data_IF_505707134595
#
_entry.id   IF_505707134595
#
_cell.length_a   1.000
_cell.length_b   1.000
_cell.length_c   1.000
_cell.angle_alpha   90.00
_cell.angle_beta   90.00
_cell.angle_gamma   90.00
#
_symmetry.space_group_name_H-M   'P 1'
#
loop_
_entity.id
_entity.type
_entity.pdbx_description
1 polymer ?
#
# COMPACT_ATOMS: atom_id res chain seq x y z
N UNK A 1 0.36 -33.65 2.23
CA UNK A 1 0.74 -32.74 1.44
C UNK A 1 1.57 -31.69 2.17
N UNK A 2 1.50 -30.94 2.56
CA UNK A 2 2.00 -30.07 3.43
C UNK A 2 3.73 -30.06 3.31
N UNK A 3 4.04 -30.78 3.78
CA UNK A 3 5.73 -31.10 3.43
C UNK A 3 6.15 -30.98 2.22
N UNK A 4 5.24 -31.33 0.82
CA UNK A 4 6.13 -31.64 -0.46
C UNK A 4 6.09 -29.83 -1.30
N UNK A 5 4.98 -28.71 -0.29
CA UNK A 5 4.70 -28.07 -0.96
C UNK A 5 5.17 -26.13 -0.02
N UNK A 6 6.47 -27.16 0.89
CA UNK A 6 7.01 -26.10 1.82
C UNK A 6 7.17 -24.52 1.15
N UNK A 7 7.89 -24.61 -0.20
CA UNK A 7 8.07 -23.16 -0.58
C UNK A 7 6.72 -22.63 -1.16
N UNK A 8 5.52 -23.15 -1.09
CA UNK A 8 4.54 -22.30 -1.25
C UNK A 8 3.78 -21.27 -0.03
N UNK A 9 4.81 -21.58 0.80
CA UNK A 9 3.61 -20.58 2.04
C UNK A 9 4.63 -19.70 2.26
N UNK A 10 4.17 -18.45 2.63
CA UNK A 10 5.21 -17.18 3.28
C UNK A 10 6.06 -16.94 4.79
N UNK A 11 6.88 -17.49 4.28
CA UNK A 11 8.06 -17.71 5.49
C UNK A 11 8.83 -16.48 4.98
N UNK A 12 9.74 -15.89 6.74
CA UNK A 12 9.82 -14.58 6.60
C UNK A 12 11.38 -14.87 6.18
N UNK A 13 11.57 -15.65 5.33
CA UNK A 13 13.39 -15.71 4.67
C UNK A 13 13.18 -15.24 3.50
N UNK A 14 11.82 -15.45 3.00
CA UNK A 14 11.42 -14.99 1.79
C UNK A 14 10.48 -14.15 1.23
N UNK A 15 10.75 -12.72 1.17
CA UNK A 15 9.92 -11.34 1.95
C UNK A 15 8.97 -11.52 0.16
N UNK A 16 7.64 -11.13 0.56
CA UNK A 16 6.61 -11.04 -0.83
C UNK A 16 7.15 -9.90 -1.77
N UNK A 17 7.96 -8.98 -1.71
CA UNK A 17 8.74 -8.16 -2.44
C UNK A 17 9.67 -8.49 -3.14
N UNK A 18 10.18 -10.03 -2.86
CA UNK A 18 11.09 -10.45 -3.68
C UNK A 18 10.48 -11.22 -5.24
N UNK A 19 8.95 -11.31 -5.51
CA UNK A 19 8.26 -11.39 -6.76
C UNK A 19 8.63 -10.78 -7.57
N UNK A 20 9.13 -11.40 -8.89
CA UNK A 20 9.39 -10.39 -9.92
C UNK A 20 8.86 -10.83 -10.91
N UNK A 21 8.60 -10.06 -12.11
CA UNK A 21 7.96 -9.95 -13.10
C UNK A 21 6.60 -9.74 -13.30
N UNK A 22 5.73 -9.40 -12.21
CA UNK A 22 4.60 -8.84 -12.29
C UNK A 22 4.59 -7.28 -11.75
N UNK A 23 5.49 -6.46 -12.16
CA UNK A 23 5.42 -5.28 -11.89
C UNK A 23 4.09 -4.35 -12.83
N UNK A 24 3.53 -3.53 -11.98
CA UNK A 24 2.49 -3.02 -12.58
C UNK A 24 2.50 -1.22 -13.07
N UNK A 25 2.53 -1.20 -13.81
CA UNK A 25 2.57 0.58 -14.52
C UNK A 25 1.21 1.27 -14.45
N UNK A 26 1.45 2.25 -13.14
CA UNK A 26 -0.04 2.68 -13.05
C UNK A 26 -0.08 3.98 -13.64
N UNK A 27 -0.56 4.67 -14.53
CA UNK A 27 -0.86 5.90 -14.91
C UNK A 27 -2.40 6.85 -14.45
N UNK A 28 -2.00 7.99 -14.03
CA UNK A 28 -3.05 8.95 -13.73
C UNK A 28 -3.42 9.55 -15.22
N UNK A 29 -4.69 9.30 -15.37
CA UNK A 29 -5.59 10.21 -16.43
C UNK A 29 -5.99 11.72 -16.47
N UNK A 30 -5.32 12.17 -15.09
CA UNK A 30 -4.87 13.56 -14.58
C UNK A 30 -3.87 14.64 -14.79
N UNK A 31 -3.79 15.73 -15.69
CA UNK A 31 -1.94 16.31 -15.43
C UNK A 31 -2.38 17.64 -14.47
N UNK A 32 -1.06 17.87 -14.22
CA UNK A 32 -1.04 19.24 -13.15
C UNK A 32 -2.26 20.04 -13.33
N UNK A 33 -2.81 20.84 -12.37
CA UNK A 33 -2.82 20.77 -11.22
C UNK A 33 -3.28 19.49 -11.14
N UNK A 34 -3.15 18.96 -9.63
CA UNK A 34 -4.01 17.30 -9.12
C UNK A 34 -5.11 17.81 -8.70
N UNK A 35 -6.01 17.19 -8.66
CA UNK A 35 -7.09 17.44 -7.73
C UNK A 35 -7.01 17.53 -6.18
N UNK A 36 -7.59 18.62 -5.28
CA UNK A 36 -7.19 18.78 -3.88
C UNK A 36 -6.88 17.50 -3.06
N UNK A 37 -8.38 16.97 -3.32
CA UNK A 37 -8.49 15.19 -3.11
C UNK A 37 -6.70 14.18 -3.06
N UNK A 38 -6.27 14.32 -3.91
CA UNK A 38 -4.71 13.64 -4.37
C UNK A 38 -3.82 14.96 -3.14
N UNK A 39 -4.15 15.43 -2.32
CA UNK A 39 -3.23 16.48 -1.70
C UNK A 39 -3.51 16.22 -0.16
N UNK A 40 -4.29 15.31 0.45
CA UNK A 40 -5.08 15.51 1.41
C UNK A 40 -4.00 15.20 2.82
N UNK A 41 -3.84 15.65 3.83
CA UNK A 41 -2.85 15.42 4.71
C UNK A 41 -3.30 14.75 5.65
N UNK A 42 -2.67 13.60 6.26
CA UNK A 42 -2.78 12.67 7.16
C UNK A 42 -3.74 13.22 8.09
N UNK A 43 -4.59 12.54 8.26
CA UNK A 43 -5.73 12.42 9.52
C UNK A 43 -4.93 12.08 10.70
N UNK A 44 -5.37 12.76 11.61
CA UNK A 44 -4.56 13.18 13.48
C UNK A 44 -5.53 11.83 13.81
N UNK A 45 -4.13 11.45 14.61
CA UNK A 45 -4.35 10.19 15.26
C UNK A 45 -3.91 10.40 16.47
N UNK A 46 -4.69 9.30 17.75
CA UNK A 46 -4.00 9.24 18.80
C UNK A 46 -2.27 7.87 18.93
N UNK A 47 -1.54 8.54 20.15
CA UNK A 47 -0.44 7.94 20.42
C UNK A 47 -0.66 6.49 20.43
N UNK A 48 -1.53 5.75 21.21
CA UNK A 48 -1.56 4.33 21.04
C UNK A 48 -1.83 4.23 19.76
N UNK A 49 -2.69 4.47 19.26
CA UNK A 49 -2.75 4.43 17.45
C UNK A 49 -1.55 4.65 16.52
N UNK A 50 -0.87 5.59 16.69
CA UNK A 50 0.64 5.51 16.30
C UNK A 50 1.91 4.16 16.36
N UNK A 51 1.89 3.87 17.80
CA UNK A 51 2.22 3.04 17.70
C UNK A 51 2.32 1.80 17.26
N UNK A 52 1.03 1.03 17.52
CA UNK A 52 0.32 0.11 16.61
C UNK A 52 0.77 -0.12 14.85
N UNK A 53 0.39 1.46 14.81
CA UNK A 53 0.67 1.32 13.07
C UNK A 53 2.08 1.31 12.68
N UNK A 54 2.76 1.62 13.40
CA UNK A 54 4.36 1.77 13.64
C UNK A 54 4.96 0.60 13.47
N UNK A 55 4.17 -0.35 14.53
CA UNK A 55 4.78 -1.60 14.76
C UNK A 55 4.37 -2.24 12.84
N UNK A 56 3.23 -1.95 12.22
CA UNK A 56 2.54 -2.94 12.03
C UNK A 56 3.55 -2.16 10.44
N UNK A 57 3.60 -1.15 10.41
CA UNK A 57 4.71 -0.52 8.80
C UNK A 57 5.84 -1.11 9.10
N UNK A 58 6.68 -0.88 10.25
CA UNK A 58 7.73 -1.90 10.40
C UNK A 58 7.87 -3.30 9.71
N UNK A 59 6.71 -4.24 9.87
CA UNK A 59 6.46 -5.53 9.42
C UNK A 59 6.29 -5.47 8.01
N UNK A 60 6.22 -4.84 7.73
CA UNK A 60 5.59 -4.39 6.02
C UNK A 60 6.87 -3.94 5.44
N UNK A 61 7.52 -2.89 6.48
CA UNK A 61 9.14 -2.42 5.77
C UNK A 61 10.10 -3.96 5.32
N UNK A 62 10.05 -4.22 6.76
CA UNK A 62 10.62 -6.11 6.41
C UNK A 62 10.53 -6.88 5.67
N UNK A 63 9.23 -7.32 5.20
CA UNK A 63 8.61 -8.14 4.15
C UNK A 63 9.23 -7.56 2.58
N UNK A 64 9.81 -5.92 2.46
CA UNK A 64 10.07 -5.47 1.26
C UNK A 64 8.94 -5.28 0.55
N UNK A 65 7.31 -4.80 0.79
CA UNK A 65 6.71 -4.39 0.35
C UNK A 65 6.65 -3.01 0.29
N UNK A 66 6.82 -2.10 1.19
CA UNK A 66 6.94 -0.76 1.17
C UNK A 66 8.16 -0.42 1.25
N UNK A 67 8.92 0.78 0.80
CA UNK A 67 9.94 1.19 1.12
C UNK A 67 10.01 2.65 1.77
N UNK A 68 11.00 3.21 2.23
CA UNK A 68 10.95 4.72 2.34
C UNK A 68 11.42 5.60 1.33
N UNK A 69 10.60 6.38 1.02
CA UNK A 69 11.63 7.53 -0.06
C UNK A 69 12.75 8.53 0.64
N UNK A 70 13.28 8.78 0.05
CA UNK A 70 14.98 8.91 -0.15
C UNK A 70 14.23 10.92 0.23
N UNK A 71 15.08 11.75 0.87
CA UNK A 71 15.13 13.54 1.28
C UNK A 71 14.82 13.91 -0.31
N UNK A 72 15.28 13.29 -1.22
CA UNK A 72 15.28 14.22 -2.27
C UNK A 72 14.49 13.28 -3.53
N UNK A 73 13.38 12.76 -3.13
CA UNK A 73 12.81 11.73 -4.29
C UNK A 73 11.01 12.66 -3.99
N UNK A 74 11.02 13.26 -5.47
CA UNK A 74 9.52 14.26 -5.44
C UNK A 74 8.51 13.08 -5.60
N UNK A 75 7.48 13.48 -4.17
CA UNK A 75 5.97 12.99 -3.90
C UNK A 75 5.53 13.80 -5.26
N UNK A 76 4.86 13.08 -5.88
CA UNK A 76 3.66 13.99 -6.82
C UNK A 76 2.29 13.75 -6.12
N UNK A 77 1.82 12.65 -5.34
CA UNK A 77 0.53 12.43 -4.74
C UNK A 77 0.87 11.99 -3.31
N UNK A 78 -0.34 12.62 -2.39
CA UNK A 78 -0.04 12.20 -1.13
C UNK A 78 -1.77 11.53 -1.04
N UNK A 79 -2.04 10.48 -0.70
CA UNK A 79 -3.29 10.35 -0.07
C UNK A 79 -3.14 9.69 1.75
N UNK A 80 -4.14 10.04 2.50
CA UNK A 80 -4.22 10.06 3.80
C UNK A 80 -4.39 8.16 3.61
N UNK A 81 -3.76 7.69 4.99
CA UNK A 81 -4.14 6.40 4.89
C UNK A 81 -5.39 6.51 6.32
N UNK A 82 -6.60 5.34 5.92
CA UNK A 82 -7.73 5.58 7.03
C UNK A 82 -7.27 3.92 8.03
N UNK A 83 -7.02 4.50 9.59
CA UNK A 83 -7.23 3.76 10.19
C UNK A 83 -8.34 3.36 11.04
N UNK A 84 -8.55 1.83 11.09
CA UNK A 84 -9.81 1.14 11.80
C UNK A 84 -8.70 0.17 12.76
N UNK A 85 -10.02 0.46 13.91
CA UNK A 85 -9.22 -0.63 15.14
C UNK A 85 -11.01 -1.75 15.34
N UNK A 86 -10.12 -2.90 15.28
CA UNK A 86 -11.25 -3.99 15.66
C UNK A 86 -10.38 -5.35 16.51
N UNK A 87 -11.15 -5.65 17.51
CA UNK A 87 -10.64 -6.86 18.60
C UNK A 87 -9.11 -6.77 19.11
N UNK A 88 -9.04 -5.22 19.14
CA UNK A 88 -7.69 -4.76 19.92
C UNK A 88 -6.76 -4.94 18.93
N UNK A 89 -6.97 -5.03 17.60
CA UNK A 89 -5.68 -4.67 16.77
C UNK A 89 -6.24 -3.75 15.50
N UNK A 90 -4.99 -3.19 15.22
CA UNK A 90 -5.18 -1.67 14.40
C UNK A 90 -5.21 -2.44 13.08
N UNK A 91 -5.88 -1.71 11.84
CA UNK A 91 -6.12 -2.54 10.34
C UNK A 91 -5.66 -0.99 9.76
N UNK A 92 -4.65 -0.92 8.76
CA UNK A 92 -4.19 0.62 7.80
C UNK A 92 -4.88 0.26 6.65
N UNK A 93 -5.47 0.98 5.87
CA UNK A 93 -6.13 0.96 4.88
C UNK A 93 -6.01 2.07 3.54
N UNK A 94 -5.64 2.20 2.68
CA UNK A 94 -5.67 2.22 1.33
C UNK A 94 -6.49 2.57 0.77
N UNK A 95 -6.91 3.52 0.31
CA UNK A 95 -8.15 4.17 -0.72
C UNK A 95 -7.54 4.31 -2.09
N UNK A 96 -7.77 3.00 -3.15
CA UNK A 96 -7.05 3.14 -4.36
C UNK A 96 -8.28 3.48 -5.63
N UNK A 97 -8.89 4.01 -5.88
CA UNK A 97 -9.91 4.22 -6.95
C UNK A 97 -9.28 3.60 -8.37
N UNK A 98 -9.40 2.56 -8.98
CA UNK A 98 -8.99 2.27 -10.56
C UNK A 98 -10.29 2.14 -10.80
N UNK A 99 -9.78 2.90 -12.33
CA UNK A 99 -11.22 2.75 -12.96
C UNK A 99 -10.51 2.20 -14.53
N UNK A 100 -11.12 1.50 -14.83
CA UNK A 100 -10.88 0.84 -16.02
C UNK A 100 -11.80 1.38 -17.77
N UNK A 101 -10.99 1.37 -18.17
CA UNK A 101 -10.96 2.34 -19.42
C UNK A 101 -12.79 1.33 -19.91
N UNK A 102 -13.34 1.95 -20.88
CA UNK A 102 -14.19 1.67 -21.03
C UNK A 102 -14.16 0.43 -21.77
N UNK A 103 -14.87 -1.05 -21.67
CA UNK A 103 -14.29 -2.63 -22.41
C UNK A 103 -15.38 -2.28 -23.72
N UNK A 104 -14.63 -1.78 -24.52
CA UNK A 104 -15.33 -1.78 -26.25
C UNK A 104 -16.56 -2.99 -26.25
N UNK A 105 -17.52 -2.42 -26.26
CA UNK A 105 -18.70 -3.39 -26.77
C UNK A 105 -18.36 -3.94 -27.88
N UNK A 106 -17.91 -5.51 -27.86
CA UNK A 106 -17.49 -6.19 -29.23
C UNK A 106 -19.61 -6.15 -30.12
N UNK A 107 -19.45 -5.16 -31.09
CA UNK A 107 -20.24 -5.54 -31.95
C UNK A 107 -20.50 -7.21 -32.93
#
# INVERSE_FOLDING_TARGET
MLRKNIPAFAISEEPLGNIRGHDIELYLDVERPYPPMLRRPPYQESLETRKEVEKHINEILDMDVIRKLGHNEIVKITTPVLITWHDGKVSVSLEVYLTYPNRPQLS
#
